data_IF_128695590820
#
_entry.id   IF_128695590820
#
_cell.length_a   1.000
_cell.length_b   1.000
_cell.length_c   1.000
_cell.angle_alpha   90.00
_cell.angle_beta   90.00
_cell.angle_gamma   90.00
#
_symmetry.space_group_name_H-M   'P 1'
#
loop_
_entity.id
_entity.type
_entity.pdbx_description
1 polymer ?
#
# COMPACT_ATOMS: atom_id res chain seq x y z
N UNK A 1 -10.65 -60.47 51.05
CA UNK A 1 -9.23 -60.42 51.50
C UNK A 1 -8.35 -61.51 51.21
N UNK A 2 -8.13 -62.28 49.54
CA UNK A 2 -7.55 -63.02 49.55
C UNK A 2 -6.58 -62.56 48.30
N UNK A 3 -7.23 -61.35 47.59
CA UNK A 3 -6.55 -60.90 46.50
C UNK A 3 -5.55 -60.06 46.82
N UNK A 4 -5.21 -60.02 48.09
CA UNK A 4 -3.66 -59.18 48.38
C UNK A 4 -2.63 -59.61 48.28
N UNK A 5 -2.47 -61.03 48.42
CA UNK A 5 -1.68 -62.19 48.42
C UNK A 5 -0.70 -61.83 47.11
N UNK A 6 -1.68 -61.88 45.93
CA UNK A 6 -0.82 -61.88 44.16
C UNK A 6 0.00 -60.07 44.58
N UNK A 7 -0.87 -60.05 44.51
CA UNK A 7 -0.84 -58.09 44.75
C UNK A 7 0.86 -57.77 45.88
N UNK A 8 0.96 -58.03 46.85
CA UNK A 8 2.08 -58.40 47.77
C UNK A 8 3.34 -59.30 46.43
N UNK A 9 3.16 -59.91 45.30
CA UNK A 9 4.15 -60.63 44.85
C UNK A 9 4.61 -59.87 43.92
N UNK A 10 3.80 -58.77 43.24
CA UNK A 10 4.27 -58.97 42.14
C UNK A 10 5.04 -57.04 42.89
N UNK A 11 5.04 -56.49 43.88
CA UNK A 11 5.42 -55.53 44.39
C UNK A 11 7.09 -56.13 45.11
N UNK A 12 7.36 -57.57 44.78
CA UNK A 12 9.05 -57.77 45.38
C UNK A 12 10.21 -57.33 44.40
N UNK A 13 10.75 -56.14 45.10
CA UNK A 13 12.01 -55.93 44.28
C UNK A 13 12.98 -57.12 43.65
N UNK A 14 12.60 -58.08 43.34
CA UNK A 14 13.36 -58.87 42.62
C UNK A 14 14.03 -58.50 40.87
N UNK A 15 12.33 -57.94 40.27
CA UNK A 15 12.74 -57.25 38.87
C UNK A 15 13.09 -56.26 38.61
N UNK A 16 14.29 -55.50 39.59
CA UNK A 16 14.55 -54.61 39.67
C UNK A 16 14.75 -54.45 38.20
N UNK A 17 14.92 -53.22 37.14
CA UNK A 17 15.70 -52.94 36.30
C UNK A 17 17.20 -52.52 36.74
N UNK A 18 18.07 -53.10 35.84
CA UNK A 18 19.45 -52.93 36.06
C UNK A 18 20.56 -51.18 36.68
N UNK A 19 19.37 -50.02 36.16
CA UNK A 19 19.18 -48.84 35.93
C UNK A 19 18.46 -48.21 37.01
N UNK A 20 19.09 -47.55 38.14
CA UNK A 20 18.58 -47.52 39.13
C UNK A 20 17.06 -46.09 38.95
N UNK A 21 16.26 -45.75 40.46
CA UNK A 21 15.17 -45.31 39.90
C UNK A 21 15.35 -44.29 39.31
N UNK A 22 16.04 -43.11 38.91
CA UNK A 22 16.31 -42.54 37.61
C UNK A 22 16.23 -43.03 36.07
N UNK A 23 17.03 -44.14 35.82
CA UNK A 23 16.27 -44.28 34.55
C UNK A 23 14.79 -44.55 34.26
N UNK A 24 14.18 -44.65 35.41
CA UNK A 24 12.52 -44.75 34.59
C UNK A 24 12.19 -43.47 34.80
N UNK A 25 12.85 -42.37 34.69
CA UNK A 25 12.18 -40.94 34.72
C UNK A 25 13.18 -40.39 33.06
N UNK A 26 13.87 -40.52 32.65
CA UNK A 26 14.13 -40.43 31.21
C UNK A 26 13.60 -41.13 30.40
N UNK A 27 12.89 -42.38 30.32
CA UNK A 27 12.26 -43.06 29.82
C UNK A 27 10.88 -42.44 29.02
N UNK A 28 11.06 -41.69 27.85
CA UNK A 28 10.12 -41.18 27.16
C UNK A 28 9.26 -42.51 26.27
N UNK A 29 8.38 -43.14 27.36
CA UNK A 29 7.33 -44.07 26.38
C UNK A 29 6.21 -43.20 25.67
N UNK A 30 6.24 -43.87 24.52
CA UNK A 30 4.85 -42.98 23.79
C UNK A 30 3.64 -43.59 24.53
N UNK A 31 2.79 -42.45 24.55
CA UNK A 31 1.73 -42.29 25.37
C UNK A 31 0.99 -44.03 24.32
N UNK A 32 -0.03 -44.75 25.01
CA UNK A 32 -0.85 -46.06 24.68
C UNK A 32 -1.72 -45.09 24.44
N UNK A 33 -2.19 -45.36 22.59
CA UNK A 33 -3.07 -44.74 22.48
C UNK A 33 -4.43 -45.61 22.60
N UNK A 34 -4.97 -44.92 23.14
CA UNK A 34 -6.54 -45.43 24.09
C UNK A 34 -7.35 -45.44 22.56
N UNK A 35 -7.91 -46.80 22.11
CA UNK A 35 -8.89 -46.76 21.43
C UNK A 35 -10.02 -46.03 22.20
N UNK A 36 -10.90 -45.39 20.89
CA UNK A 36 -11.55 -44.26 21.17
C UNK A 36 -12.85 -44.98 21.07
N UNK A 37 -13.90 -44.81 22.40
CA UNK A 37 -15.04 -45.62 23.16
C UNK A 37 -15.93 -45.35 21.82
N UNK A 38 -16.85 -46.77 21.72
CA UNK A 38 -18.10 -46.46 20.64
C UNK A 38 -18.90 -45.37 20.80
N UNK A 39 -19.16 -44.71 22.33
CA UNK A 39 -19.96 -43.44 22.42
C UNK A 39 -19.40 -42.37 22.37
N UNK A 40 -17.90 -42.25 22.41
CA UNK A 40 -17.11 -40.91 22.25
C UNK A 40 -17.24 -40.84 20.23
N UNK A 41 -16.67 -41.91 19.68
CA UNK A 41 -17.28 -42.25 18.34
C UNK A 41 -18.74 -41.65 17.41
N UNK A 42 -19.81 -42.34 18.72
CA UNK A 42 -20.94 -41.85 18.20
C UNK A 42 -21.62 -40.11 18.82
N UNK A 43 -20.96 -39.61 19.44
CA UNK A 43 -20.89 -38.70 20.19
C UNK A 43 -20.46 -37.44 18.96
N UNK A 44 -19.52 -37.51 18.49
CA UNK A 44 -18.38 -37.24 17.19
C UNK A 44 -19.38 -36.97 16.21
N UNK A 45 -19.83 -38.33 15.60
CA UNK A 45 -20.77 -38.27 14.23
C UNK A 45 -21.54 -37.82 14.53
N UNK A 46 -22.17 -37.68 15.74
CA UNK A 46 -23.95 -36.65 16.04
C UNK A 46 -23.48 -35.57 16.20
N UNK A 47 -22.45 -34.74 16.37
CA UNK A 47 -21.67 -33.41 16.45
C UNK A 47 -21.32 -32.88 14.74
N UNK A 48 -20.66 -33.75 14.03
CA UNK A 48 -20.84 -33.50 12.26
C UNK A 48 -21.42 -33.27 11.69
N UNK A 49 -22.44 -34.61 12.09
CA UNK A 49 -23.51 -34.48 10.79
C UNK A 49 -24.60 -34.22 11.54
N UNK A 50 -25.42 -34.09 12.61
CA UNK A 50 -26.84 -33.78 13.27
C UNK A 50 -27.14 -32.54 13.80
N UNK A 51 -25.54 -32.06 14.30
CA UNK A 51 -25.64 -30.59 14.78
C UNK A 51 -25.61 -29.25 13.81
N UNK A 52 -26.81 -28.58 13.79
CA UNK A 52 -26.48 -27.84 13.32
C UNK A 52 -25.57 -26.58 13.10
N UNK A 53 -24.87 -25.90 11.91
CA UNK A 53 -23.86 -25.50 11.67
C UNK A 53 -23.98 -24.02 12.43
N UNK A 54 -23.42 -23.35 13.04
CA UNK A 54 -23.18 -21.47 13.35
C UNK A 54 -23.22 -20.82 12.52
N UNK A 55 -22.62 -21.22 11.40
CA UNK A 55 -22.41 -20.38 10.12
C UNK A 55 -23.00 -21.03 8.97
N UNK A 56 -23.62 -20.03 7.83
CA UNK A 56 -24.17 -20.82 6.36
C UNK A 56 -22.85 -21.32 5.49
N UNK A 57 -23.18 -22.87 5.22
CA UNK A 57 -21.90 -23.11 3.65
C UNK A 57 -22.28 -22.38 2.96
N UNK A 58 -21.09 -22.36 1.81
CA UNK A 58 -20.93 -21.63 0.74
C UNK A 58 -22.27 -21.92 -0.66
N UNK A 59 -22.73 -22.98 -0.50
CA UNK A 59 -23.91 -23.37 -1.07
C UNK A 59 -25.25 -22.43 -0.57
N UNK A 60 -24.81 -22.52 0.54
CA UNK A 60 -26.33 -21.84 0.97
C UNK A 60 -26.44 -20.07 1.28
N UNK A 61 -25.36 -19.75 1.01
CA UNK A 61 -24.70 -18.11 0.94
C UNK A 61 -24.92 -17.81 -0.39
N UNK A 62 -24.09 -18.67 -1.20
CA UNK A 62 -24.46 -18.34 -2.61
C UNK A 62 -26.57 -18.00 -3.16
N UNK A 63 -27.25 -18.60 -2.31
CA UNK A 63 -28.53 -18.67 -2.75
C UNK A 63 -29.11 -17.71 -1.47
N UNK A 64 -28.64 -17.29 -0.52
CA UNK A 64 -29.15 -16.49 0.50
C UNK A 64 -28.99 -14.91 0.14
N UNK A 65 -27.23 -14.93 -0.29
CA UNK A 65 -27.00 -13.50 -0.77
C UNK A 65 -27.60 -12.65 -2.05
N UNK A 66 -27.57 -11.30 -2.04
CA UNK A 66 -28.07 -10.75 -3.23
C UNK A 66 -26.83 -10.26 -3.50
N UNK A 67 -26.09 -9.71 -4.59
CA UNK A 67 -25.32 -8.67 -4.86
C UNK A 67 -26.07 -7.45 -5.70
N UNK A 68 -25.41 -6.23 -5.00
CA UNK A 68 -25.78 -5.50 -5.72
C UNK A 68 -25.42 -4.51 -6.48
N UNK A 69 -26.25 -4.03 -7.17
CA UNK A 69 -25.72 -3.63 -8.52
C UNK A 69 -25.01 -2.27 -8.48
N UNK A 70 -23.36 -1.82 -8.59
CA UNK A 70 -22.98 -0.81 -8.13
C UNK A 70 -22.61 -0.60 -9.21
N UNK A 71 -23.09 0.56 -10.04
CA UNK A 71 -22.41 1.10 -11.44
C UNK A 71 -20.90 1.68 -11.16
N UNK A 72 -20.11 1.80 -11.20
CA UNK A 72 -18.91 2.34 -11.47
C UNK A 72 -19.10 3.95 -11.66
N UNK A 73 -18.95 4.87 -10.44
CA UNK A 73 -18.67 6.03 -10.54
C UNK A 73 -17.09 6.40 -10.67
N UNK A 74 -16.79 6.98 -12.06
CA UNK A 74 -15.97 7.48 -12.86
C UNK A 74 -14.99 8.29 -11.92
N UNK A 75 -16.10 9.53 -11.53
CA UNK A 75 -15.13 10.94 -10.22
C UNK A 75 -14.53 10.45 -9.54
N UNK A 76 -15.21 8.81 -8.94
CA UNK A 76 -14.52 8.78 -7.96
C UNK A 76 -12.79 8.19 -8.23
N UNK A 77 -12.65 8.07 -9.15
CA UNK A 77 -11.23 7.88 -9.71
C UNK A 77 -10.08 8.97 -9.46
N UNK A 78 -10.76 10.22 -9.97
CA UNK A 78 -9.67 11.39 -9.79
C UNK A 78 -9.06 12.03 -8.57
N UNK A 79 -8.11 12.13 -8.44
CA UNK A 79 -7.58 12.04 -7.21
C UNK A 79 -6.81 14.12 -7.98
N UNK A 80 -7.06 14.02 -6.91
CA UNK A 80 -6.48 15.75 -6.89
C UNK A 80 -5.05 15.97 -5.72
N UNK A 81 -4.64 16.70 -6.57
CA UNK A 81 -3.14 16.92 -6.04
C UNK A 81 -3.24 17.24 -4.64
N UNK A 82 -2.60 16.96 -3.97
CA UNK A 82 -1.63 17.35 -2.63
C UNK A 82 -1.55 18.83 -1.96
N UNK A 83 -1.56 19.42 -1.25
CA UNK A 83 -1.76 20.55 -1.13
C UNK A 83 0.22 20.89 -0.66
N UNK A 84 0.88 22.15 -1.27
CA UNK A 84 2.00 22.25 -0.94
C UNK A 84 2.43 23.05 0.01
N UNK A 85 2.98 23.43 1.13
CA UNK A 85 3.13 24.10 1.92
C UNK A 85 4.47 25.41 1.55
N UNK A 86 4.38 26.43 2.07
CA UNK A 86 5.53 27.85 1.26
C UNK A 86 5.60 28.50 2.56
N UNK A 87 5.31 27.52 4.14
CA UNK A 87 6.20 28.34 4.85
C UNK A 87 7.25 27.06 5.53
N UNK A 88 8.21 28.27 6.26
CA UNK A 88 9.09 27.12 6.91
C UNK A 88 9.77 27.79 7.97
N UNK A 89 10.07 27.22 9.12
CA UNK A 89 10.21 28.15 10.46
C UNK A 89 12.06 27.82 10.31
N UNK A 90 12.77 29.17 10.37
CA UNK A 90 14.11 29.42 10.40
C UNK A 90 14.54 30.19 11.91
N UNK A 91 15.62 29.20 12.43
CA UNK A 91 16.02 29.40 13.60
C UNK A 91 16.87 30.63 13.56
N UNK A 92 16.63 31.82 14.58
CA UNK A 92 17.92 32.99 14.67
C UNK A 92 18.94 32.68 15.72
N UNK A 93 19.82 32.67 15.25
CA UNK A 93 21.28 32.25 16.11
C UNK A 93 22.13 33.38 16.89
N UNK A 94 22.27 33.68 18.09
CA UNK A 94 22.73 35.14 18.57
C UNK A 94 24.01 34.42 19.59
N UNK A 95 25.09 35.24 19.75
CA UNK A 95 26.24 35.00 20.31
C UNK A 95 27.32 34.24 19.44
N UNK A 96 28.65 34.03 20.23
CA UNK A 96 29.55 33.61 19.54
C UNK A 96 29.92 31.75 19.57
N UNK A 97 28.65 31.58 20.85
CA UNK A 97 28.33 29.93 20.69
C UNK A 97 27.08 29.60 19.39
N UNK A 98 26.13 30.72 19.12
CA UNK A 98 25.41 30.52 17.97
C UNK A 98 23.96 29.94 18.55
N UNK A 99 23.74 29.87 19.78
CA UNK A 99 22.37 29.24 20.28
C UNK A 99 21.09 29.56 19.92
N UNK A 100 20.70 28.67 19.91
CA UNK A 100 19.03 29.30 19.10
C UNK A 100 18.02 30.04 20.14
N UNK A 101 18.30 31.44 19.80
CA UNK A 101 16.96 32.15 20.70
C UNK A 101 15.94 32.44 20.13
N UNK A 102 15.58 32.80 18.88
CA UNK A 102 14.36 32.25 18.75
C UNK A 102 13.75 31.49 17.05
N UNK A 103 12.84 31.77 16.56
CA UNK A 103 12.73 31.04 15.12
C UNK A 103 12.02 32.29 14.32
N UNK A 104 11.54 32.48 13.20
CA UNK A 104 11.14 33.16 12.16
C UNK A 104 10.30 32.17 11.09
N UNK A 105 9.23 32.28 11.12
CA UNK A 105 8.32 32.02 9.67
C UNK A 105 8.85 32.32 8.44
N UNK A 106 9.52 31.78 7.51
CA UNK A 106 9.38 32.45 6.18
C UNK A 106 8.85 31.80 5.21
N UNK A 107 8.79 32.56 4.09
CA UNK A 107 8.13 31.82 2.82
C UNK A 107 9.09 31.39 2.36
N UNK A 108 8.67 30.40 1.70
CA UNK A 108 10.28 29.30 0.61
C UNK A 108 8.80 29.14 -0.23
N UNK A 109 9.40 29.18 -1.62
CA UNK A 109 8.49 28.63 -2.84
C UNK A 109 8.29 26.87 -2.34
N UNK A 110 7.19 27.20 -2.71
CA UNK A 110 6.55 25.87 -2.68
C UNK A 110 7.41 24.02 -3.31
N UNK A 111 7.76 23.66 -2.29
CA UNK A 111 8.86 22.11 -2.25
C UNK A 111 7.91 21.23 -2.46
N UNK A 112 7.62 20.90 -4.00
CA UNK A 112 7.18 19.83 -4.19
C UNK A 112 8.10 18.90 -4.62
N UNK A 113 9.37 19.13 -4.51
CA UNK A 113 10.49 18.03 -5.40
C UNK A 113 10.43 16.78 -3.90
N UNK A 114 10.43 16.17 -5.41
CA UNK A 114 10.76 14.58 -4.54
C UNK A 114 10.82 13.47 -5.67
N UNK A 115 11.41 12.52 -5.39
CA UNK A 115 12.29 11.22 -6.07
C UNK A 115 11.33 11.28 -7.80
N UNK A 116 9.77 11.35 -7.84
CA UNK A 116 9.50 11.87 -9.29
C UNK A 116 9.83 12.63 -9.62
N UNK A 117 10.05 13.84 -9.56
CA UNK A 117 9.95 14.91 -10.30
C UNK A 117 10.86 15.99 -10.31
N UNK A 118 12.38 15.42 -9.51
CA UNK A 118 13.29 16.27 -9.23
C UNK A 118 14.77 15.35 -9.34
N UNK A 119 15.71 15.85 -9.81
CA UNK A 119 17.18 16.03 -9.39
C UNK A 119 17.98 16.15 -8.31
N UNK A 120 17.58 17.14 -7.64
CA UNK A 120 17.84 17.67 -6.40
C UNK A 120 18.32 16.83 -5.14
N UNK A 121 19.98 17.11 -4.75
CA UNK A 121 19.74 16.23 -3.32
C UNK A 121 18.80 17.25 -2.17
N UNK A 122 18.09 18.22 -2.68
CA UNK A 122 17.47 18.82 -1.52
C UNK A 122 15.93 17.79 -1.45
N UNK A 123 15.57 17.06 -2.56
CA UNK A 123 14.39 16.89 -2.79
C UNK A 123 14.18 15.77 -1.40
N UNK A 124 12.21 15.49 -1.23
CA UNK A 124 12.37 14.66 -0.16
C UNK A 124 12.84 13.65 -0.20
N UNK A 125 13.11 12.91 1.34
CA UNK A 125 13.52 11.48 1.18
C UNK A 125 12.16 10.69 0.48
N UNK A 126 12.51 9.61 -0.17
CA UNK A 126 11.07 8.47 -0.11
C UNK A 126 11.04 7.65 0.80
N UNK A 127 9.82 6.56 0.42
CA UNK A 127 9.62 5.81 1.31
C UNK A 127 11.05 4.83 2.14
N UNK A 128 10.53 4.50 3.29
CA UNK A 128 11.76 3.48 3.44
C UNK A 128 11.92 2.36 3.03
N UNK A 129 11.14 1.78 2.34
CA UNK A 129 11.24 0.80 1.71
C UNK A 129 12.37 0.59 0.47
N UNK A 130 12.14 2.00 -0.47
CA UNK A 130 13.11 2.09 -1.37
C UNK A 130 14.22 2.73 -1.04
N UNK A 131 15.13 2.62 0.28
CA UNK A 131 16.07 3.45 0.51
C UNK A 131 17.25 2.91 0.23
N UNK A 132 17.70 2.50 0.24
CA UNK A 132 18.90 1.38 -0.67
C UNK A 132 18.88 1.47 -1.83
N UNK A 133 18.15 0.96 -2.68
CA UNK A 133 18.16 0.32 -3.91
C UNK A 133 17.16 1.54 -4.98
N UNK A 134 16.56 2.03 -4.23
CA UNK A 134 15.67 3.06 -5.08
C UNK A 134 14.60 2.40 -5.64
N UNK A 135 13.59 3.43 -6.68
CA UNK A 135 12.91 2.56 -7.46
C UNK A 135 13.23 2.73 -9.01
N UNK A 136 13.08 2.54 -9.81
CA UNK A 136 13.00 2.26 -11.50
C UNK A 136 12.52 3.91 -11.67
N UNK A 137 11.10 4.41 -11.20
CA UNK A 137 10.80 5.13 -11.50
C UNK A 137 11.46 6.55 -10.67
N UNK A 138 12.24 6.69 -9.95
CA UNK A 138 13.25 7.49 -9.99
C UNK A 138 13.88 8.05 -10.33
N UNK A 139 14.25 9.86 -10.38
CA UNK A 139 15.14 10.42 -10.92
C UNK A 139 16.28 10.56 -10.30
N UNK A 140 17.41 10.03 -11.09
CA UNK A 140 18.60 10.09 -10.40
C UNK A 140 19.14 11.67 -9.67
N UNK A 141 20.33 11.94 -8.78
CA UNK A 141 20.62 12.31 -8.51
C UNK A 141 21.45 13.09 -9.73
N UNK A 142 22.00 15.07 -8.98
CA UNK A 142 22.63 15.50 -10.39
C UNK A 142 24.13 15.28 -10.42
N UNK A 143 24.55 14.41 -11.11
CA UNK A 143 25.78 14.11 -10.90
C UNK A 143 26.29 15.49 -10.90
N UNK A 144 27.50 15.65 -10.20
CA UNK A 144 28.94 16.62 -9.31
C UNK A 144 29.80 16.68 -10.78
N UNK A 145 29.72 18.28 -11.03
CA UNK A 145 31.33 18.34 -11.77
C UNK A 145 30.89 18.55 -13.10
N UNK A 146 30.15 18.35 -13.67
CA UNK A 146 29.21 18.49 -15.56
C UNK A 146 28.59 19.61 -15.32
N UNK A 147 28.62 20.52 -15.73
CA UNK A 147 28.64 21.95 -15.61
C UNK A 147 26.91 22.05 -16.79
N UNK A 148 27.13 20.97 -17.77
CA UNK A 148 25.83 20.72 -18.73
C UNK A 148 24.92 20.68 -17.73
N UNK A 149 25.10 19.68 -16.49
CA UNK A 149 24.29 18.96 -15.68
C UNK A 149 23.61 19.64 -14.90
N UNK A 150 24.53 20.83 -14.21
CA UNK A 150 24.32 21.67 -13.32
C UNK A 150 23.40 22.27 -13.81
N UNK A 151 23.47 23.12 -14.70
CA UNK A 151 22.61 24.38 -15.34
C UNK A 151 21.20 23.28 -16.13
N UNK A 152 20.88 22.44 -16.02
CA UNK A 152 19.82 21.74 -16.55
C UNK A 152 18.86 21.58 -15.06
N UNK A 153 19.70 20.93 -13.94
CA UNK A 153 19.37 20.80 -12.74
C UNK A 153 18.41 22.49 -11.86
N UNK A 154 19.58 23.03 -12.27
CA UNK A 154 19.23 24.81 -11.69
C UNK A 154 18.00 25.37 -13.08
N UNK A 155 18.19 24.87 -14.29
CA UNK A 155 16.74 25.16 -14.55
C UNK A 155 14.85 24.77 -15.16
N UNK A 156 15.83 23.50 -14.04
CA UNK A 156 14.35 22.44 -13.97
C UNK A 156 14.04 23.36 -12.20
N UNK A 157 14.80 23.35 -11.06
CA UNK A 157 14.81 24.79 -9.77
C UNK A 157 14.10 25.92 -10.42
N UNK A 158 14.47 26.23 -11.18
CA UNK A 158 14.08 27.78 -11.56
C UNK A 158 12.23 27.71 -11.90
N UNK A 159 12.16 26.06 -13.20
CA UNK A 159 11.03 26.20 -13.79
C UNK A 159 9.82 25.98 -12.49
N UNK A 160 10.28 24.90 -11.43
CA UNK A 160 9.61 24.56 -10.26
C UNK A 160 9.43 25.91 -9.08
N UNK A 161 10.22 27.06 -9.33
CA UNK A 161 10.41 28.14 -9.06
C UNK A 161 9.27 29.16 -9.32
N UNK A 162 9.24 29.45 -10.70
CA UNK A 162 9.20 30.17 -11.71
C UNK A 162 7.10 30.00 -11.82
N UNK A 163 6.37 28.94 -11.58
CA UNK A 163 5.74 28.75 -12.28
C UNK A 163 4.29 29.70 -10.93
N UNK A 164 4.76 30.58 -10.33
CA UNK A 164 4.13 31.76 -8.93
C UNK A 164 4.90 33.32 -9.88
N UNK A 165 5.79 33.58 -10.97
CA UNK A 165 6.35 34.96 -10.69
C UNK A 165 5.99 34.90 -12.34
N UNK A 166 5.25 35.95 -12.80
CA UNK A 166 4.72 36.38 -13.69
C UNK A 166 4.60 35.91 -15.06
N UNK A 167 3.87 35.74 -15.61
CA UNK A 167 2.96 35.44 -17.16
C UNK A 167 3.42 36.60 -18.19
N UNK A 168 4.94 36.69 -17.71
CA UNK A 168 5.49 37.42 -18.92
C UNK A 168 6.19 37.07 -20.38
N UNK A 169 5.69 36.09 -20.83
CA UNK A 169 6.11 35.52 -22.22
C UNK A 169 7.53 35.47 -22.36
N UNK A 170 7.83 34.34 -21.68
CA UNK A 170 9.33 33.94 -22.27
C UNK A 170 8.43 32.64 -23.16
N UNK A 171 8.77 32.64 -24.30
CA UNK A 171 8.33 31.56 -25.05
C UNK A 171 8.41 30.58 -24.47
N UNK A 172 7.66 29.66 -23.70
CA UNK A 172 8.51 28.28 -23.44
C UNK A 172 8.69 27.43 -24.39
N UNK A 173 10.15 26.55 -24.06
CA UNK A 173 10.16 25.37 -25.33
C UNK A 173 9.17 24.69 -25.70
N UNK A 174 8.21 24.53 -24.88
CA UNK A 174 6.82 23.74 -25.20
C UNK A 174 5.97 24.17 -26.01
N UNK A 175 5.93 25.65 -26.16
CA UNK A 175 4.86 26.11 -26.93
C UNK A 175 5.20 25.88 -28.73
N UNK A 176 6.55 25.60 -29.02
CA UNK A 176 7.16 25.01 -30.04
C UNK A 176 6.58 23.88 -30.29
N UNK A 177 6.36 22.71 -29.25
CA UNK A 177 6.36 21.18 -29.32
C UNK A 177 4.47 20.92 -29.08
N UNK A 178 3.84 22.01 -28.52
CA UNK A 178 2.42 21.66 -28.25
C UNK A 178 1.68 22.85 -29.31
N UNK A 179 0.62 21.70 -30.31
CA UNK A 179 0.08 22.63 -31.15
C UNK A 179 -1.21 23.32 -30.03
N UNK A 180 -0.83 24.55 -29.80
CA UNK A 180 -1.81 26.16 -29.71
C UNK A 180 -2.31 25.69 -31.04
N UNK A 181 -4.00 25.72 -31.07
CA UNK A 181 -4.76 25.90 -32.23
C UNK A 181 -5.02 27.58 -32.67
N UNK A 182 -5.57 27.69 -33.09
CA UNK A 182 -5.91 29.27 -33.29
C UNK A 182 -5.60 29.84 -31.85
N UNK A 183 -5.41 31.18 -31.69
CA UNK A 183 -5.22 32.07 -30.73
C UNK A 183 -6.54 32.01 -30.02
N UNK A 184 -6.32 31.13 -28.76
CA UNK A 184 -7.63 30.59 -27.34
C UNK A 184 -8.38 29.73 -27.78
N UNK A 185 -7.50 28.32 -28.67
CA UNK A 185 -8.47 27.06 -28.49
C UNK A 185 -8.13 26.25 -27.79
N UNK A 186 -9.11 25.48 -27.33
CA UNK A 186 -8.57 24.17 -26.69
C UNK A 186 -7.79 23.26 -26.90
N UNK A 187 -6.81 22.49 -25.62
CA UNK A 187 -6.41 21.68 -26.22
C UNK A 187 -7.05 20.69 -26.59
N UNK A 188 -6.73 20.00 -27.73
CA UNK A 188 -7.74 19.18 -27.78
C UNK A 188 -7.01 17.70 -28.58
N UNK A 189 -5.46 17.78 -28.53
CA UNK A 189 -4.52 16.24 -28.26
C UNK A 189 -3.57 16.78 -27.41
N UNK A 190 -3.77 15.34 -26.50
CA UNK A 190 -2.59 15.06 -25.62
C UNK A 190 -1.19 15.01 -26.30
N UNK A 191 -0.11 15.26 -25.60
CA UNK A 191 1.45 15.48 -26.01
C UNK A 191 1.78 14.30 -26.38
N UNK A 192 2.52 13.56 -27.83
CA UNK A 192 3.29 12.62 -28.52
C UNK A 192 1.68 11.95 -28.80
N UNK A 193 0.53 11.87 -28.38
CA UNK A 193 -0.35 11.13 -29.39
C UNK A 193 -0.85 11.84 -30.84
N UNK A 194 -1.26 11.34 -31.87
CA UNK A 194 -1.71 11.19 -33.05
C UNK A 194 -3.71 11.83 -32.52
N UNK A 195 -3.80 11.54 -31.70
CA UNK A 195 -5.64 11.63 -31.44
C UNK A 195 -6.39 12.03 -30.34
N UNK A 196 -7.11 12.43 -29.99
CA UNK A 196 -8.02 13.34 -29.22
C UNK A 196 -9.35 12.65 -28.54
N UNK A 197 -10.15 13.45 -27.27
CA UNK A 197 -10.95 13.44 -27.41
C UNK A 197 -12.43 13.39 -28.30
N UNK A 198 -12.82 11.88 -28.50
CA UNK A 198 -14.19 11.93 -29.71
C UNK A 198 -15.16 12.11 -29.11
N UNK A 199 -15.90 12.85 -28.39
CA UNK A 199 -17.26 13.45 -27.55
C UNK A 199 -18.57 12.93 -28.62
N UNK A 200 -18.36 12.41 -30.00
CA UNK A 200 -19.33 12.29 -30.91
C UNK A 200 -19.64 11.10 -30.77
N UNK A 201 -19.28 10.09 -29.57
CA UNK A 201 -19.39 8.32 -30.01
C UNK A 201 -20.32 7.67 -29.03
N UNK A 202 -21.48 8.48 -29.40
CA UNK A 202 -22.30 7.77 -28.38
C UNK A 202 -22.86 6.52 -28.08
N UNK A 203 -22.43 6.13 -26.99
CA UNK A 203 -22.89 4.24 -26.92
C UNK A 203 -24.21 3.94 -27.61
N UNK A 204 -24.61 2.71 -28.54
CA UNK A 204 -25.49 2.57 -29.30
C UNK A 204 -27.03 2.36 -28.01
N UNK A 205 -26.69 1.96 -26.81
CA UNK A 205 -27.69 1.92 -26.02
C UNK A 205 -28.58 2.99 -25.41
N UNK A 206 -27.79 4.54 -25.32
CA UNK A 206 -28.16 5.76 -24.99
C UNK A 206 -29.03 6.49 -25.80
N UNK A 207 -29.23 6.21 -27.76
CA UNK A 207 -29.94 6.39 -28.48
C UNK A 207 -31.40 5.93 -28.13
N UNK A 208 -31.35 5.00 -27.75
CA UNK A 208 -32.89 3.75 -27.75
C UNK A 208 -34.03 5.02 -26.72
N UNK A 209 -33.26 5.26 -25.50
CA UNK A 209 -33.49 6.33 -23.85
C UNK A 209 -33.97 7.10 -24.15
N UNK A 210 -33.37 8.14 -25.20
CA UNK A 210 -33.32 9.43 -25.16
C UNK A 210 -34.34 9.23 -26.38
N UNK A 211 -35.01 8.58 -27.40
CA UNK A 211 -36.10 8.59 -28.56
C UNK A 211 -37.62 8.57 -27.48
N UNK A 212 -37.62 7.59 -26.65
CA UNK A 212 -39.23 7.14 -25.92
C UNK A 212 -39.50 8.46 -24.35
N UNK A 213 -38.76 9.39 -24.83
CA UNK A 213 -39.00 10.67 -24.18
C UNK A 213 -39.13 11.62 -24.79
N UNK A 214 -39.20 11.51 -25.53
CA UNK A 214 -39.49 12.91 -26.89
C UNK A 214 -41.46 12.16 -27.34
N UNK A 215 -41.49 11.65 -26.71
CA UNK A 215 -43.25 10.95 -27.65
C UNK A 215 -44.02 11.17 -26.06
#
# INVERSE_FOLDING_TARGET
MEDLAPALQKLRLADAPSGGIDAILDQQRPRKRTRRSPDHIRSSLEKDFLAPSTSFSTPWLDRLQQRWDCPTNYEELFELAPTQTRTIIRFTREGLEGRVTGYKEVTVPANSATAKNSTSILRKPANRADFVRGAAGFFPFAPGGLDAVEATAAAEEQLLLGNQANSTVKQSGLDKVINFGPEGALLELPPGFSRGLDLQKKAPTDQATAQEVET
#
